data_IF_200279616871
#
_entry.id   IF_200279616871
#
_cell.length_a   1.000
_cell.length_b   1.000
_cell.length_c   1.000
_cell.angle_alpha   90.00
_cell.angle_beta   90.00
_cell.angle_gamma   90.00
#
_symmetry.space_group_name_H-M   'P 1'
#
loop_
_entity.id
_entity.type
_entity.pdbx_description
1 polymer ?
#
# COMPACT_ATOMS: atom_id res chain seq x y z
N UNK A 1 -12.68 -2.17 -0.36
CA UNK A 1 -13.17 -1.30 -1.52
C UNK A 1 -11.54 -0.50 -0.94
N UNK A 2 -10.39 -0.10 -2.04
CA UNK A 2 -9.73 0.40 -1.88
C UNK A 2 -9.24 1.87 -2.97
N UNK A 3 -9.30 3.01 -2.51
CA UNK A 3 -8.86 4.22 -3.77
C UNK A 3 -8.03 4.69 -3.30
N UNK A 4 -7.25 5.62 -4.06
CA UNK A 4 -6.70 6.81 -3.68
C UNK A 4 -7.20 8.37 -3.17
N UNK A 5 -6.71 9.00 -2.43
CA UNK A 5 -7.08 9.75 -1.61
C UNK A 5 -6.41 11.29 -2.84
N UNK A 6 -5.77 11.20 -3.56
CA UNK A 6 -5.14 12.20 -5.10
C UNK A 6 -4.29 11.36 -5.66
N UNK A 7 -4.08 11.70 -7.20
CA UNK A 7 -3.46 10.99 -8.48
C UNK A 7 -1.99 11.30 -7.65
N UNK A 8 -1.75 9.52 -7.70
CA UNK A 8 -0.70 8.87 -7.45
C UNK A 8 0.45 8.39 -8.79
N UNK A 9 1.52 8.46 -9.12
CA UNK A 9 2.39 7.81 -10.17
C UNK A 9 2.18 6.22 -10.26
N UNK A 10 1.53 5.83 -11.49
CA UNK A 10 1.33 4.57 -11.82
C UNK A 10 2.30 3.91 -10.98
N UNK A 11 3.52 3.75 -11.17
CA UNK A 11 4.64 3.13 -10.43
C UNK A 11 4.46 2.52 -9.03
N UNK A 12 4.26 3.58 -8.51
CA UNK A 12 3.78 3.97 -6.59
C UNK A 12 2.76 2.68 -6.57
N UNK A 13 1.35 3.09 -7.41
CA UNK A 13 0.39 2.24 -7.51
C UNK A 13 0.53 1.10 -7.56
N UNK A 14 1.64 0.43 -8.42
CA UNK A 14 1.73 -0.86 -9.22
C UNK A 14 2.22 -1.91 -7.87
N UNK A 15 3.46 -0.68 -6.86
CA UNK A 15 4.16 -1.67 -6.18
C UNK A 15 3.31 -1.71 -5.45
N UNK A 16 2.15 -0.54 -4.67
CA UNK A 16 1.45 -0.59 -3.58
C UNK A 16 0.80 -1.68 -3.31
N UNK A 17 -0.47 -2.12 -5.28
CA UNK A 17 -0.72 -3.01 -5.09
C UNK A 17 -0.61 -4.26 -5.13
N UNK A 18 0.67 -4.68 -5.80
CA UNK A 18 1.07 -6.12 -5.64
C UNK A 18 1.65 -6.16 -4.19
N UNK A 19 2.59 -5.42 -3.27
CA UNK A 19 2.41 -5.61 -1.63
C UNK A 19 1.37 -5.91 -1.07
N UNK A 20 -0.12 -5.53 -1.22
CA UNK A 20 -1.07 -5.26 -0.63
C UNK A 20 -1.89 -6.77 -1.27
N UNK A 21 -1.90 -7.18 -2.52
CA UNK A 21 -2.39 -8.37 -2.77
C UNK A 21 -1.32 -9.63 -2.60
N UNK A 22 -0.23 -9.47 -2.18
CA UNK A 22 0.62 -10.30 -1.64
C UNK A 22 0.09 -10.75 -0.49
N UNK A 23 0.19 -9.61 0.16
CA UNK A 23 -0.22 -9.96 1.72
C UNK A 23 -1.88 -10.33 2.07
N UNK A 24 -2.73 -10.32 1.43
CA UNK A 24 -4.07 -10.71 1.31
C UNK A 24 -3.90 -11.90 1.24
N UNK A 25 -3.24 -12.40 0.00
CA UNK A 25 -3.07 -13.56 -0.53
C UNK A 25 -2.10 -14.89 -0.09
N UNK A 26 -1.62 -14.64 1.12
CA UNK A 26 -0.40 -15.46 1.66
C UNK A 26 -0.94 -16.40 2.49
N UNK A 27 -0.72 -17.90 1.54
CA UNK A 27 -1.14 -19.26 1.98
C UNK A 27 -0.76 -19.44 3.43
N UNK A 28 0.00 -18.90 4.10
CA UNK A 28 0.02 -18.99 5.61
C UNK A 28 -0.32 -18.23 6.65
N UNK A 29 -0.43 -17.02 6.12
CA UNK A 29 -1.10 -15.76 7.31
C UNK A 29 -1.29 -14.37 5.88
N UNK A 30 -3.01 -15.09 5.50
CA UNK A 30 -3.51 -14.65 4.67
C UNK A 30 -3.81 -13.07 5.98
N UNK A 31 -3.58 -11.81 5.56
CA UNK A 31 -4.05 -10.30 5.74
C UNK A 31 -5.47 -9.79 5.70
N UNK A 32 -6.15 -9.52 6.17
CA UNK A 32 -7.49 -8.18 5.77
C UNK A 32 -7.12 -7.07 5.78
N UNK A 33 -7.94 -6.46 4.67
CA UNK A 33 -7.75 -5.65 3.46
C UNK A 33 -6.87 -4.17 4.37
N UNK A 34 -7.43 -4.30 5.79
CA UNK A 34 -6.86 -3.12 6.07
C UNK A 34 -5.48 -2.80 6.64
N UNK A 35 -5.03 -4.35 7.06
CA UNK A 35 -3.78 -4.90 7.75
C UNK A 35 -2.82 -5.10 6.82
N UNK A 36 -3.44 -5.28 5.62
CA UNK A 36 -2.59 -5.45 4.21
C UNK A 36 -2.03 -4.22 3.69
N UNK A 37 -3.11 -3.49 3.33
CA UNK A 37 -2.47 -2.07 3.34
C UNK A 37 -1.70 -1.35 4.27
N UNK A 38 -2.13 -1.27 5.26
CA UNK A 38 -0.89 -0.70 6.27
C UNK A 38 0.29 -1.35 6.06
N UNK A 39 0.37 -2.41 5.79
CA UNK A 39 1.86 -3.16 5.36
C UNK A 39 2.54 -3.18 4.26
N UNK A 40 1.65 -2.42 2.99
CA UNK A 40 1.77 -2.22 1.78
C UNK A 40 2.60 -1.13 1.82
N UNK A 41 1.71 -0.03 2.63
CA UNK A 41 2.11 1.58 2.88
C UNK A 41 3.33 1.71 3.63
N UNK A 42 4.06 0.89 4.41
CA UNK A 42 5.00 1.03 4.98
C UNK A 42 5.80 0.20 4.08
N UNK A 43 6.03 -0.62 3.56
CA UNK A 43 7.13 -0.94 2.45
C UNK A 43 6.96 0.15 1.69
N UNK A 44 6.59 0.74 1.24
CA UNK A 44 6.69 1.64 0.15
C UNK A 44 7.29 2.97 0.74
N UNK A 45 6.86 3.59 2.07
CA UNK A 45 7.47 4.58 2.52
C UNK A 45 9.06 3.93 2.69
N UNK A 46 9.01 2.66 3.28
CA UNK A 46 10.51 2.42 3.50
C UNK A 46 11.37 2.44 1.97
N UNK A 47 11.15 2.07 0.98
CA UNK A 47 11.49 2.01 -0.31
C UNK A 47 11.42 3.41 -1.33
N UNK A 48 10.47 4.16 -0.84
CA UNK A 48 11.02 6.10 -0.97
C UNK A 48 11.78 6.51 -0.40
N UNK A 49 12.31 5.84 0.93
CA UNK A 49 13.20 6.69 1.98
C UNK A 49 14.60 6.38 1.30
N UNK A 50 14.31 5.04 1.16
CA UNK A 50 16.17 4.84 1.02
C UNK A 50 16.31 5.66 -0.84
N UNK A 51 15.10 5.76 -1.63
CA UNK A 51 15.52 6.55 -2.93
C UNK A 51 15.33 8.25 -2.61
N UNK A 52 15.30 8.99 -1.11
CA UNK A 52 15.64 10.15 -1.17
C UNK A 52 14.12 10.86 -0.92
N UNK A 53 12.99 10.12 -0.88
CA UNK A 53 11.57 10.42 -0.76
C UNK A 53 10.58 10.06 0.67
N UNK A 54 10.80 10.89 1.52
CA UNK A 54 9.63 10.34 2.50
C UNK A 54 8.26 11.21 2.45
N UNK A 55 8.06 11.68 1.29
CA UNK A 55 6.82 12.68 1.57
C UNK A 55 5.66 11.89 1.58
N UNK A 56 4.30 12.26 2.36
CA UNK A 56 3.09 11.47 2.14
C UNK A 56 2.39 11.51 0.86
N UNK A 57 2.89 11.96 0.30
CA UNK A 57 2.11 11.88 -1.44
C UNK A 57 2.34 10.41 -2.15
N UNK A 58 3.39 10.17 -1.65
CA UNK A 58 4.23 9.00 -2.84
C UNK A 58 3.68 7.63 -2.15
N UNK A 59 3.29 7.53 -0.36
CA UNK A 59 3.09 6.56 -0.03
C UNK A 59 1.29 6.67 0.69
N UNK A 60 1.43 7.77 1.04
CA UNK A 60 -0.29 7.96 2.31
C UNK A 60 -1.58 7.97 1.51
N UNK A 61 -1.60 7.98 0.05
CA UNK A 61 -2.35 8.28 -1.34
C UNK A 61 -3.55 7.28 -0.63
N UNK A 62 -3.49 5.61 -0.44
CA UNK A 62 -4.18 4.91 -0.50
C UNK A 62 -4.80 4.61 1.01
N UNK A 63 -6.46 4.41 0.44
CA UNK A 63 -7.74 4.32 1.91
C UNK A 63 -8.07 2.78 1.88
N UNK A 64 -8.37 2.13 3.01
CA UNK A 64 -9.49 0.99 2.65
C UNK A 64 -10.58 1.19 2.81
N UNK A 65 -11.69 1.38 2.47
CA UNK A 65 -13.17 1.28 2.52
C UNK A 65 -13.69 0.04 2.72
N UNK A 66 -14.11 -0.02 4.02
CA UNK A 66 -15.47 -1.47 4.08
C UNK A 66 -14.47 -2.69 4.45
N UNK A 67 -14.78 -3.68 5.26
CA UNK A 67 -14.44 -3.85 6.44
C UNK A 67 -15.14 -5.67 6.61
N UNK A 68 -14.94 -6.55 5.62
CA UNK A 68 -16.01 -7.99 6.76
C UNK A 68 -14.38 -8.93 5.86
#
# INVERSE_FOLDING_TARGET
LVMSLWNVEDQATQKLMTDLYTSMLDPQHPLGAVDALRAAQLKLLVRNRAEGDAMPQSWAAFIAAGGR
#
